data_IF_561189364780
#
_entry.id   IF_561189364780
#
_cell.length_a   1.000
_cell.length_b   1.000
_cell.length_c   1.000
_cell.angle_alpha   90.00
_cell.angle_beta   90.00
_cell.angle_gamma   90.00
#
_symmetry.space_group_name_H-M   'P 1'
#
loop_
_entity.id
_entity.type
_entity.pdbx_description
1 polymer ?
#
# COMPACT_ATOMS: atom_id res chain seq x y z
N UNK A 1 11.79 -10.96 -19.89
CA UNK A 1 10.61 -10.23 -20.34
C UNK A 1 9.46 -10.23 -20.43
N UNK A 2 8.40 -10.16 -19.82
CA UNK A 2 7.12 -10.52 -19.81
C UNK A 2 6.80 -10.01 -20.64
N UNK A 3 5.55 -9.51 -21.42
CA UNK A 3 4.52 -8.70 -22.05
C UNK A 3 3.55 -8.18 -21.41
N UNK A 4 3.68 -7.67 -20.43
CA UNK A 4 2.43 -7.24 -19.38
C UNK A 4 1.88 -6.18 -19.57
N UNK A 5 0.64 -6.57 -20.38
CA UNK A 5 -0.59 -5.67 -20.52
C UNK A 5 -1.01 -4.59 -19.14
N UNK A 6 -1.38 -3.91 -19.31
CA UNK A 6 -2.17 -3.03 -18.03
C UNK A 6 -3.40 -3.44 -17.69
N UNK A 7 -3.53 -3.98 -16.40
CA UNK A 7 -4.93 -4.32 -15.88
C UNK A 7 -5.36 -3.33 -14.67
N UNK A 8 -6.64 -3.10 -14.94
CA UNK A 8 -7.61 -2.77 -13.66
C UNK A 8 -8.86 -3.44 -13.37
N UNK A 9 -8.40 -3.69 -12.28
CA UNK A 9 -9.70 -4.66 -11.51
C UNK A 9 -10.43 -3.70 -10.21
N UNK A 10 -11.94 -3.28 -11.19
CA UNK A 10 -12.68 -2.43 -10.21
C UNK A 10 -13.90 -3.53 -10.02
N UNK A 11 -14.20 -4.73 -10.32
CA UNK A 11 -15.04 -6.15 -9.43
C UNK A 11 -14.63 -6.45 -7.89
N UNK A 12 -15.55 -6.31 -6.95
CA UNK A 12 -14.69 -6.53 -5.71
C UNK A 12 -14.28 -8.56 -5.98
N UNK A 13 -15.63 -8.61 -6.54
CA UNK A 13 -15.01 -10.40 -6.50
C UNK A 13 -13.66 -10.95 -7.28
N UNK A 14 -13.91 -10.04 -8.02
CA UNK A 14 -12.25 -10.48 -8.78
C UNK A 14 -11.36 -9.65 -8.48
N UNK A 15 -11.12 -8.62 -7.97
CA UNK A 15 -10.43 -8.34 -6.83
C UNK A 15 -9.98 -9.29 -5.86
N UNK A 16 -11.15 -9.68 -5.17
CA UNK A 16 -10.52 -10.53 -3.95
C UNK A 16 -9.81 -11.84 -4.24
N UNK A 17 -10.31 -12.10 -5.50
CA UNK A 17 -9.79 -13.43 -5.86
C UNK A 17 -8.16 -13.29 -6.67
N UNK A 18 -8.39 -12.28 -7.04
CA UNK A 18 -6.55 -11.65 -7.63
C UNK A 18 -5.72 -11.34 -5.89
N UNK A 19 -6.41 -11.06 -5.20
CA UNK A 19 -5.74 -10.46 -3.85
C UNK A 19 -5.21 -11.42 -3.04
N UNK A 20 -6.09 -12.77 -2.85
CA UNK A 20 -6.18 -14.18 -2.72
C UNK A 20 -5.05 -14.93 -3.29
N UNK A 21 -4.58 -14.39 -4.21
CA UNK A 21 -3.16 -15.24 -5.26
C UNK A 21 -1.96 -14.17 -4.15
N UNK A 22 -2.21 -13.52 -4.30
CA UNK A 22 -1.05 -12.87 -3.72
C UNK A 22 -0.85 -12.75 -1.89
N UNK A 23 -1.67 -13.98 -1.54
CA UNK A 23 -2.32 -14.01 -0.16
C UNK A 23 -2.19 -12.86 0.97
N UNK A 24 -3.19 -11.53 0.23
CA UNK A 24 -3.88 -10.69 1.09
C UNK A 24 -5.20 -10.60 0.91
N UNK A 25 -6.09 -10.03 1.79
CA UNK A 25 -7.31 -9.77 1.85
C UNK A 25 -7.92 -8.25 2.29
N UNK A 26 -8.67 -7.90 0.92
CA UNK A 26 -9.38 -6.75 1.11
C UNK A 26 -9.53 -5.84 2.26
N UNK A 27 -10.08 -6.46 3.01
CA UNK A 27 -10.52 -6.04 4.78
C UNK A 27 -9.02 -5.59 5.42
N UNK A 28 -8.01 -6.15 5.07
CA UNK A 28 -6.93 -6.24 6.47
C UNK A 28 -6.28 -4.52 5.34
N UNK A 29 -6.53 -4.44 4.08
CA UNK A 29 -5.90 -3.49 3.12
C UNK A 29 -6.48 -2.30 3.40
N UNK A 30 -7.79 -2.30 3.52
CA UNK A 30 -8.96 -1.30 3.82
C UNK A 30 -8.46 -0.77 5.09
N UNK A 31 -8.53 -1.53 6.23
CA UNK A 31 -7.83 -1.05 7.84
C UNK A 31 -6.82 -0.74 7.36
N UNK A 32 -5.80 -1.25 7.29
CA UNK A 32 -4.38 -0.70 6.74
C UNK A 32 -4.28 1.09 6.61
N UNK A 33 -5.45 1.55 5.86
CA UNK A 33 -5.47 3.08 4.77
C UNK A 33 -6.37 3.58 5.73
N UNK A 34 -7.12 2.94 6.64
CA UNK A 34 -7.94 4.18 7.48
C UNK A 34 -7.17 4.15 8.71
N UNK A 35 -6.46 3.29 8.98
CA UNK A 35 -4.82 3.86 10.44
C UNK A 35 -4.73 5.28 9.42
N UNK A 36 -4.01 5.18 8.35
CA UNK A 36 -3.71 6.81 7.88
C UNK A 36 -4.88 7.69 7.91
N UNK A 37 -5.43 7.75 7.31
CA UNK A 37 -6.84 8.90 7.42
C UNK A 37 -7.24 9.24 8.53
N UNK A 38 -7.03 8.37 9.82
CA UNK A 38 -7.65 8.37 11.17
C UNK A 38 -6.15 9.43 11.81
N UNK A 39 -5.00 9.46 11.64
CA UNK A 39 -3.74 9.88 11.77
C UNK A 39 -3.91 11.13 10.88
N UNK A 40 -4.46 11.20 9.92
CA UNK A 40 -4.08 12.40 8.85
C UNK A 40 -5.09 14.04 9.55
N UNK A 41 -6.11 12.93 10.15
CA UNK A 41 -7.07 13.85 10.68
C UNK A 41 -6.71 14.58 12.06
N UNK A 42 -5.91 13.88 12.78
CA UNK A 42 -5.19 14.65 13.94
C UNK A 42 -3.88 15.75 13.71
N UNK A 43 -4.24 15.90 12.67
CA UNK A 43 -3.26 17.63 11.98
C UNK A 43 -4.05 18.53 12.08
N UNK A 44 -3.40 19.61 13.19
CA UNK A 44 -4.31 20.97 13.53
C UNK A 44 -3.18 22.05 12.51
N UNK A 45 -4.54 22.92 12.55
CA UNK A 45 -3.99 24.13 12.10
C UNK A 45 -2.26 24.83 12.89
N UNK A 46 -1.67 24.31 14.14
CA UNK A 46 -0.87 24.50 14.84
C UNK A 46 0.51 24.04 14.07
N UNK A 47 0.27 22.60 13.24
CA UNK A 47 1.26 21.90 12.59
C UNK A 47 1.87 22.50 11.50
N UNK A 48 2.84 22.16 11.06
CA UNK A 48 3.65 22.37 9.88
C UNK A 48 2.26 21.73 8.80
N UNK A 49 2.31 22.55 7.38
CA UNK A 49 1.49 21.87 6.11
C UNK A 49 1.43 21.11 5.83
N UNK A 50 2.66 20.34 5.77
CA UNK A 50 2.55 18.63 5.86
C UNK A 50 2.39 17.40 5.85
N UNK A 51 1.88 18.33 8.18
CA UNK A 51 1.77 17.33 9.28
C UNK A 51 0.81 16.20 9.04
N UNK A 52 -0.26 16.42 8.06
CA UNK A 52 -1.23 14.98 8.01
C UNK A 52 -0.47 14.24 6.83
N UNK A 53 0.25 14.53 5.96
CA UNK A 53 0.95 13.73 4.83
C UNK A 53 1.42 12.66 5.82
N UNK A 54 2.29 13.48 6.73
CA UNK A 54 3.25 12.27 7.81
C UNK A 54 3.26 11.28 8.39
N UNK A 55 1.76 11.92 9.06
CA UNK A 55 0.67 11.33 10.09
C UNK A 55 0.35 10.27 9.47
N UNK A 56 -0.22 10.21 8.11
CA UNK A 56 -0.68 9.01 7.20
C UNK A 56 0.21 7.94 6.97
N UNK A 57 1.02 9.08 6.59
CA UNK A 57 2.50 7.82 5.94
C UNK A 57 2.93 6.99 7.48
N UNK A 58 3.33 7.57 8.57
CA UNK A 58 3.50 6.71 9.42
C UNK A 58 2.46 5.56 10.01
N UNK A 59 1.47 6.00 10.45
CA UNK A 59 0.12 5.59 10.41
C UNK A 59 -0.09 4.52 9.69
N UNK A 60 -0.29 4.83 8.21
CA UNK A 60 -0.59 3.58 7.11
C UNK A 60 0.70 2.82 7.02
N UNK A 61 1.99 3.07 7.42
CA UNK A 61 3.22 2.21 7.43
C UNK A 61 2.38 0.94 8.75
N UNK A 62 2.21 1.46 9.80
CA UNK A 62 2.59 1.31 11.07
C UNK A 62 0.67 -0.20 11.10
N UNK A 63 -0.27 0.57 10.25
CA UNK A 63 -1.76 -0.18 9.70
C UNK A 63 -1.40 -1.32 9.12
N UNK A 64 -0.17 -1.27 7.74
CA UNK A 64 -0.09 -2.12 6.55
C UNK A 64 0.42 -3.12 7.51
N UNK A 65 1.26 -2.97 8.72
CA UNK A 65 2.16 -4.32 9.46
C UNK A 65 0.98 -5.03 10.22
N UNK A 66 0.62 -3.71 11.17
CA UNK A 66 -0.39 -4.41 12.31
C UNK A 66 -1.89 -5.53 11.40
N UNK A 67 -2.01 -5.42 10.38
CA UNK A 67 -3.20 -5.82 9.32
C UNK A 67 -2.61 -7.13 8.93
N UNK A 68 -1.60 -7.09 8.70
CA UNK A 68 -1.25 -8.53 7.39
C UNK A 68 0.09 -8.65 7.70
N UNK A 69 1.06 -8.83 8.79
CA UNK A 69 1.78 -9.62 8.87
C UNK A 69 1.51 -10.52 10.17
N UNK A 70 1.94 -11.94 9.86
CA UNK A 70 1.37 -13.61 10.07
C UNK A 70 2.04 -14.20 8.42
N UNK A 71 1.84 -15.53 8.86
CA UNK A 71 2.14 -16.20 7.96
C UNK A 71 3.37 -16.35 7.20
N UNK A 72 3.35 -16.03 5.85
CA UNK A 72 4.59 -15.79 5.21
C UNK A 72 5.09 -14.07 5.09
N UNK A 73 4.11 -13.27 5.38
CA UNK A 73 4.50 -11.66 5.76
C UNK A 73 5.58 -11.24 6.72
N UNK A 74 6.24 -10.61 6.28
CA UNK A 74 7.72 -10.27 7.30
C UNK A 74 7.42 -8.57 6.89
N UNK A 75 8.36 -8.14 8.20
CA UNK A 75 8.52 -6.42 7.66
C UNK A 75 9.81 -6.25 6.95
N UNK A 76 9.58 -5.18 6.48
CA UNK A 76 10.53 -4.75 5.08
C UNK A 76 10.62 -3.32 5.63
N UNK A 77 12.03 -3.53 5.65
CA UNK A 77 12.82 -2.21 5.82
C UNK A 77 13.95 -2.25 4.72
N UNK A 78 14.13 -1.40 3.71
CA UNK A 78 15.24 -1.25 3.13
C UNK A 78 15.59 0.04 1.74
N UNK A 79 16.42 0.40 1.99
CA UNK A 79 16.33 1.69 1.00
C UNK A 79 16.00 2.81 1.10
N UNK A 80 15.48 3.33 2.92
CA UNK A 80 14.68 3.77 2.96
C UNK A 80 13.33 3.87 2.98
N UNK A 81 12.59 3.02 2.16
CA UNK A 81 11.45 2.43 1.82
C UNK A 81 10.69 1.34 3.14
N UNK A 82 10.12 1.75 3.64
CA UNK A 82 8.82 1.32 4.21
C UNK A 82 7.67 0.37 4.55
N UNK A 83 7.63 -0.97 4.83
CA UNK A 83 6.64 -1.90 4.33
C UNK A 83 6.61 -3.50 4.62
N UNK A 84 5.72 -4.10 4.46
CA UNK A 84 6.37 -5.46 4.08
C UNK A 84 6.46 -6.20 3.14
N UNK A 85 6.97 -7.62 3.06
CA UNK A 85 7.59 -8.29 2.29
C UNK A 85 7.03 -10.10 2.25
N UNK A 86 6.73 -10.62 1.31
CA UNK A 86 6.47 -11.85 1.46
C UNK A 86 7.67 -12.57 0.50
N UNK A 87 8.75 -13.30 0.76
CA UNK A 87 9.67 -14.08 0.28
C UNK A 87 9.53 -15.32 -0.45
N UNK A 88 8.52 -15.87 -0.43
CA UNK A 88 8.29 -17.29 -0.84
C UNK A 88 7.32 -16.52 -2.29
N UNK A 89 6.37 -15.69 -2.37
CA UNK A 89 6.06 -15.38 -3.50
C UNK A 89 6.77 -14.31 -4.40
N UNK A 90 7.34 -13.65 -3.64
CA UNK A 90 8.92 -12.56 -3.70
C UNK A 90 7.87 -11.05 -4.25
N UNK A 91 7.00 -11.04 -3.19
CA UNK A 91 6.57 -9.84 -3.09
C UNK A 91 6.47 -8.94 -2.42
N UNK A 92 6.44 -7.36 -2.52
CA UNK A 92 6.75 -6.54 -1.23
C UNK A 92 5.25 -5.32 -1.32
N UNK A 93 5.12 -4.67 -0.37
CA UNK A 93 3.63 -4.14 -0.36
C UNK A 93 4.13 -3.16 0.43
N UNK A 94 4.54 -1.64 -0.34
CA UNK A 94 4.55 -0.37 0.55
C UNK A 94 3.25 0.53 0.75
N UNK A 95 3.59 1.67 1.23
CA UNK A 95 2.35 2.66 1.52
C UNK A 95 2.91 3.62 1.14
N UNK A 96 1.59 4.12 0.15
CA UNK A 96 1.92 5.76 -0.14
C UNK A 96 0.47 6.72 -0.26
N UNK A 97 1.02 8.01 0.38
CA UNK A 97 -0.40 8.76 0.23
C UNK A 97 -0.38 9.35 -1.43
N UNK A 98 -1.46 9.52 -2.24
CA UNK A 98 -1.99 9.41 -3.80
C UNK A 98 -2.70 11.12 -3.50
N UNK A 99 -2.80 11.49 -4.92
CA UNK A 99 -3.79 12.66 -5.31
C UNK A 99 -4.91 12.15 -5.53
N UNK A 100 -5.16 10.72 -5.46
CA UNK A 100 -6.72 10.25 -6.25
C UNK A 100 -6.11 8.92 -6.76
N UNK A 101 -7.18 7.88 -5.77
CA UNK A 101 -7.20 6.90 -6.04
C UNK A 101 -8.73 6.59 -6.81
N UNK A 102 -8.76 5.10 -7.30
CA UNK A 102 -9.76 4.44 -7.83
C UNK A 102 -10.15 5.07 -9.29
N UNK A 103 -9.32 5.55 -9.74
CA UNK A 103 -9.99 6.50 -10.90
C UNK A 103 -9.39 6.11 -12.37
N UNK A 104 -9.99 6.80 -13.19
CA UNK A 104 -9.60 6.11 -14.68
C UNK A 104 -7.88 6.02 -15.23
N UNK A 105 -7.59 7.88 -14.46
CA UNK A 105 -5.87 7.69 -14.58
C UNK A 105 -5.16 7.25 -13.69
N UNK A 106 -4.19 6.89 -13.91
CA UNK A 106 -3.11 6.59 -12.98
C UNK A 106 -2.78 7.07 -11.48
N UNK A 107 -2.67 6.92 -10.49
CA UNK A 107 -2.06 7.39 -9.50
C UNK A 107 -1.22 8.29 -9.24
N UNK A 108 -1.45 9.42 -8.88
CA UNK A 108 -0.03 10.36 -8.22
C UNK A 108 -0.08 10.25 -7.21
N UNK A 109 1.73 10.65 -7.16
CA UNK A 109 2.19 10.47 -5.42
C UNK A 109 1.98 11.83 -5.12
N UNK A 110 1.47 12.05 -3.89
CA UNK A 110 1.81 13.28 -2.98
C UNK A 110 2.99 13.92 -2.96
N UNK A 111 3.90 13.29 -3.03
CA UNK A 111 5.46 13.74 -2.91
C UNK A 111 6.41 12.81 -3.98
N UNK A 112 7.22 13.60 -4.07
CA UNK A 112 8.19 12.85 -5.00
C UNK A 112 8.57 11.71 -4.56
N UNK A 113 8.98 10.50 -5.05
CA UNK A 113 9.64 9.46 -4.53
C UNK A 113 11.07 9.66 -4.86
N UNK A 114 11.65 9.23 -3.66
CA UNK A 114 13.46 9.47 -3.35
C UNK A 114 14.08 7.96 -4.32
N UNK A 115 15.10 7.92 -4.59
CA UNK A 115 16.03 7.33 -4.89
C UNK A 115 15.37 5.58 -4.43
N UNK A 116 15.21 5.67 -3.27
CA UNK A 116 15.27 4.23 -2.81
C UNK A 116 13.64 3.35 -3.54
N UNK A 117 13.03 4.34 -3.58
CA UNK A 117 11.66 3.76 -3.72
C UNK A 117 12.35 3.72 -5.65
N UNK A 118 12.50 4.15 -6.53
CA UNK A 118 13.14 3.52 -7.45
C UNK A 118 13.75 2.66 -7.49
N UNK A 119 14.91 2.01 -6.81
CA UNK A 119 15.43 1.25 -6.29
C UNK A 119 14.72 -0.01 -6.20
N UNK A 120 13.64 0.18 -5.11
CA UNK A 120 13.00 -1.31 -4.51
C UNK A 120 11.64 -1.21 -5.76
N UNK A 121 11.32 -0.17 -6.62
CA UNK A 121 10.11 -0.60 -7.57
C UNK A 121 10.64 -0.92 -8.66
N UNK A 122 10.04 -1.03 -9.79
CA UNK A 122 9.96 -1.42 -11.18
C UNK A 122 11.40 -0.17 -11.79
N UNK A 123 12.64 -0.14 -11.98
CA UNK A 123 13.13 0.57 -12.40
C UNK A 123 13.72 0.23 -14.03
N UNK A 124 13.83 0.81 -14.64
CA UNK A 124 14.34 0.69 -15.99
C UNK A 124 15.49 0.87 -16.36
N UNK A 125 16.14 -0.73 -16.47
CA UNK A 125 17.68 -1.52 -16.18
C UNK A 125 18.18 -0.54 -17.77
N UNK A 126 17.09 -0.07 -19.16
CA UNK A 126 17.66 0.27 -20.58
C UNK A 126 18.07 1.68 -20.58
N UNK A 127 18.17 2.45 -19.29
CA UNK A 127 18.23 3.89 -19.53
C UNK A 127 20.04 4.03 -19.41
N UNK A 128 20.73 3.12 -19.15
CA UNK A 128 21.78 2.62 -19.34
C UNK A 128 22.74 2.32 -20.74
N UNK A 129 21.94 1.89 -21.37
CA UNK A 129 22.01 1.77 -23.04
C UNK A 129 21.16 3.05 -23.82
N UNK A 130 20.19 3.71 -23.24
CA UNK A 130 19.94 5.26 -23.93
C UNK A 130 18.71 4.07 -24.80
N UNK A 131 18.50 3.43 -24.34
CA UNK A 131 16.84 2.62 -25.34
C UNK A 131 15.52 3.13 -24.60
N UNK A 132 14.77 4.10 -25.70
CA UNK A 132 13.32 3.78 -25.29
C UNK A 132 12.52 2.91 -25.11
N UNK A 133 12.26 2.18 -24.39
CA UNK A 133 11.33 0.72 -25.10
C UNK A 133 9.49 1.00 -25.40
N UNK A 134 9.61 0.24 -25.94
CA UNK A 134 7.76 0.51 -25.93
C UNK A 134 7.11 -0.05 -24.56
N UNK A 135 5.77 0.19 -24.03
CA UNK A 135 5.35 0.26 -22.90
C UNK A 135 5.17 -1.15 -22.18
N UNK A 136 5.27 -2.17 -23.12
CA UNK A 136 5.64 -3.69 -22.82
C UNK A 136 6.39 -4.33 -22.37
N UNK A 137 7.60 -3.40 -21.98
CA UNK A 137 8.82 -3.93 -20.83
C UNK A 137 9.06 -3.61 -19.63
N UNK A 138 8.60 -4.19 -18.55
CA UNK A 138 8.73 -3.65 -17.20
C UNK A 138 9.91 -5.41 -17.56
N UNK A 139 11.39 -4.42 -16.38
CA UNK A 139 11.82 -4.72 -15.96
C UNK A 139 11.95 -4.54 -14.23
N UNK A 140 11.09 -5.39 -13.61
CA UNK A 140 11.22 -5.40 -12.09
C UNK A 140 13.06 -5.58 -11.73
N UNK A 141 13.26 -4.27 -10.42
CA UNK A 141 14.60 -4.21 -9.99
C UNK A 141 14.58 -5.62 -8.76
N UNK A 142 15.96 -6.39 -8.97
CA UNK A 142 15.58 -6.94 -8.03
C UNK A 142 14.39 -8.88 -8.24
N UNK A 143 14.30 -9.57 -7.43
CA UNK A 143 13.72 -10.53 -7.79
C UNK A 143 12.13 -10.15 -6.82
N UNK A 144 11.71 -9.18 -6.62
CA UNK A 144 10.23 -8.48 -5.79
C UNK A 144 9.78 -8.06 -6.75
N UNK A 145 8.09 -8.37 -7.04
CA UNK A 145 7.33 -7.13 -7.25
C UNK A 145 6.88 -6.31 -6.13
N UNK A 146 6.78 -5.02 -6.44
CA UNK A 146 6.14 -4.59 -5.23
C UNK A 146 5.19 -3.50 -5.80
N UNK A 147 3.97 -3.84 -4.54
CA UNK A 147 2.90 -3.41 -5.14
C UNK A 147 3.11 -2.03 -3.85
N UNK A 148 1.92 -1.15 -4.27
CA UNK A 148 2.15 -0.08 -3.16
C UNK A 148 0.13 -0.31 -3.25
N UNK A 149 -0.07 0.12 -1.55
CA UNK A 149 -1.09 0.48 -1.17
C UNK A 149 -1.51 1.86 -1.10
N UNK A 150 -2.22 2.35 -2.50
CA UNK A 150 -2.00 3.89 -3.01
C UNK A 150 -3.70 4.34 -1.72
N UNK A 151 -3.58 5.46 -1.49
CA UNK A 151 -4.62 6.33 -0.09
C UNK A 151 -4.32 7.59 -0.85
N UNK A 152 -5.85 7.98 -1.07
CA UNK A 152 -6.18 9.44 -0.88
C UNK A 152 -6.71 9.80 -0.17
N UNK A 153 -6.92 11.44 -0.21
CA UNK A 153 -7.36 12.29 0.77
C UNK A 153 -8.75 12.07 1.06
N UNK A 154 -9.67 11.67 0.00
CA UNK A 154 -11.41 11.63 0.37
C UNK A 154 -11.21 9.81 0.88
N UNK A 155 -10.53 9.16 1.11
CA UNK A 155 -10.44 7.79 1.61
C UNK A 155 -10.71 6.81 0.51
N UNK A 156 -10.70 6.80 -0.73
CA UNK A 156 -10.24 5.96 -1.80
C UNK A 156 -8.85 5.30 -1.56
N UNK A 157 -9.04 3.96 -1.89
CA UNK A 157 -7.89 3.06 -1.81
C UNK A 157 -7.59 1.94 -2.97
N UNK A 158 -6.64 2.23 -3.29
CA UNK A 158 -5.92 0.85 -4.62
C UNK A 158 -4.64 0.36 -4.04
N UNK A 159 -4.93 -0.85 -4.15
CA UNK A 159 -3.26 -1.43 -4.35
C UNK A 159 -3.20 -2.05 -5.67
N UNK A 160 -2.07 -1.41 -6.12
CA UNK A 160 -1.60 -1.08 -7.26
C UNK A 160 -0.35 -1.59 -7.79
N UNK A 161 0.21 -1.45 -9.09
CA UNK A 161 1.68 -1.96 -9.22
C UNK A 161 2.14 -1.18 -10.32
N UNK A 162 3.06 0.07 -9.46
CA UNK A 162 3.23 1.19 -10.42
C UNK A 162 5.07 0.43 -11.23
N UNK A 163 5.43 1.16 -12.19
CA UNK A 163 6.27 1.49 -12.68
C UNK A 163 7.33 3.05 -12.09
N UNK A 164 8.01 3.21 -11.29
CA UNK A 164 8.47 4.14 -10.65
C UNK A 164 9.66 5.04 -11.65
N UNK A 165 9.41 5.89 -12.12
CA UNK A 165 10.39 6.77 -12.53
C UNK A 165 10.41 8.20 -12.53
N UNK A 166 11.54 9.18 -12.29
CA UNK A 166 12.04 10.30 -12.20
C UNK A 166 11.17 11.24 -10.81
N UNK A 167 11.12 10.13 -9.89
CA UNK A 167 10.79 10.53 -8.59
C UNK A 167 9.20 10.25 -8.48
N UNK A 168 8.21 9.34 -9.73
CA UNK A 168 6.88 9.50 -9.85
C UNK A 168 6.48 8.37 -10.33
N UNK A 169 5.16 8.28 -10.54
CA UNK A 169 4.81 6.79 -10.81
C UNK A 169 4.43 6.85 -12.49
N UNK A 170 5.12 6.65 -13.21
CA UNK A 170 5.17 6.63 -14.67
C UNK A 170 2.91 6.41 -15.02
N UNK A 171 3.25 4.87 -14.84
CA UNK A 171 2.29 4.10 -14.99
C UNK A 171 1.89 3.11 -13.78
N UNK A 172 0.64 2.31 -14.06
CA UNK A 172 0.01 1.18 -13.37
C UNK A 172 0.17 -0.17 -14.35
N UNK A 173 0.95 -1.04 -13.95
CA UNK A 173 1.13 -2.45 -14.57
C UNK A 173 -0.28 -3.19 -14.28
N UNK A 174 -0.81 -3.55 -13.10
CA UNK A 174 -1.61 -3.86 -12.01
C UNK A 174 -2.36 -2.89 -10.89
N UNK A 175 -3.84 -3.00 -11.21
CA UNK A 175 -4.49 -2.07 -10.28
C UNK A 175 -5.92 -2.83 -9.95
N UNK A 176 -5.79 -3.01 -8.60
CA UNK A 176 -6.98 -3.58 -7.74
C UNK A 176 -7.48 -2.11 -6.96
N UNK A 177 -8.86 -1.71 -7.04
CA UNK A 177 -9.78 -0.57 -6.33
C UNK A 177 -10.09 -1.39 -5.47
N UNK A 178 -9.95 -1.10 -4.01
CA UNK A 178 -10.57 -1.74 -3.08
C UNK A 178 -11.77 -1.05 -2.59
N UNK A 179 -11.84 -0.28 -2.10
CA UNK A 179 -12.53 0.66 -1.75
C UNK A 179 -13.03 2.67 -2.55
N UNK A 180 -14.11 2.71 -2.86
CA UNK A 180 -13.85 4.26 -3.43
C UNK A 180 -14.33 5.36 -2.61
N UNK A 181 -13.89 6.00 -2.71
CA UNK A 181 -13.86 7.61 -1.78
C UNK A 181 -15.29 7.86 -1.34
N UNK A 182 -15.78 7.94 0.25
CA UNK A 182 -17.17 8.66 0.06
C UNK A 182 -17.91 7.16 0.83
N UNK A 183 -17.80 6.29 0.38
CA UNK A 183 -17.93 4.72 1.20
C UNK A 183 -17.30 4.21 2.56
N UNK A 184 -16.72 5.44 3.62
CA UNK A 184 -16.01 5.23 4.72
C UNK A 184 -17.08 4.74 5.34
N UNK A 185 -18.49 4.48 5.46
CA UNK A 185 -19.46 4.26 6.90
C UNK A 185 -19.71 2.64 6.87
N UNK A 186 -19.61 1.90 5.10
CA UNK A 186 -19.53 0.51 4.86
C UNK A 186 -18.44 -0.41 5.06
N UNK A 187 -17.63 -0.18 6.07
CA UNK A 187 -16.41 -0.84 6.35
C UNK A 187 -17.33 -1.56 7.84
N UNK A 188 -17.91 -2.98 8.43
CA UNK A 188 -17.93 -3.15 9.62
C UNK A 188 -16.91 -3.70 9.88
N UNK A 189 -15.72 -2.80 10.44
CA UNK A 189 -14.76 -3.21 11.53
C UNK A 189 -15.49 -4.26 12.25
N UNK A 190 -15.51 -5.72 12.21
CA UNK A 190 -15.99 -6.74 13.25
C UNK A 190 -15.50 -6.02 14.44
N UNK A 191 -16.25 -5.71 15.54
CA UNK A 191 -15.65 -5.19 16.73
C UNK A 191 -16.21 -6.95 17.52
N UNK A 192 -14.90 -7.90 17.63
CA UNK A 192 -15.13 -8.73 18.54
C UNK A 192 -15.60 -8.26 20.07
N UNK A 193 -16.71 -8.48 19.97
CA UNK A 193 -17.13 -8.43 21.43
C UNK A 193 -16.35 -8.88 22.50
N UNK A 194 -15.93 -7.76 23.53
CA UNK A 194 -14.96 -8.42 24.35
C UNK A 194 -15.27 -9.50 25.17
N UNK A 195 -14.86 -10.42 24.77
CA UNK A 195 -15.05 -11.70 25.38
C UNK A 195 -15.29 -11.87 26.79
N UNK A 196 -16.80 -11.51 27.69
CA UNK A 196 -16.89 -11.56 28.81
C UNK A 196 -16.57 -12.60 29.73
N UNK A 197 -14.92 -13.21 29.46
CA UNK A 197 -14.37 -14.45 30.38
C UNK A 197 -14.13 -14.01 31.51
N UNK A 198 -14.89 -14.29 32.40
CA UNK A 198 -14.53 -14.18 34.44
C UNK A 198 -12.84 -14.44 34.71
N UNK A 199 -12.21 -14.89 34.18
CA UNK A 199 -10.93 -15.82 34.19
C UNK A 199 -9.65 -14.81 33.95
N UNK A 200 -9.61 -13.90 33.93
CA UNK A 200 -8.56 -13.06 33.30
C UNK A 200 -8.34 -12.40 34.64
N UNK A 201 -7.74 -12.97 35.69
CA UNK A 201 -7.07 -12.59 36.93
C UNK A 201 -5.99 -12.25 37.03
N UNK A 202 -5.68 -10.68 36.31
CA UNK A 202 -4.47 -9.75 36.61
C UNK A 202 -3.61 -10.32 37.74
N UNK A 203 -2.82 -10.72 37.98
CA UNK A 203 -1.98 -11.04 39.28
C UNK A 203 -1.19 -9.58 39.08
N UNK A 204 -0.94 -8.71 39.70
CA UNK A 204 0.01 -7.79 39.71
C UNK A 204 0.84 -7.75 40.99
N UNK A 205 2.59 -8.58 40.47
CA UNK A 205 3.18 -8.54 41.49
C UNK A 205 4.50 -7.49 41.20
N UNK A 206 4.09 -6.54 43.14
CA UNK A 206 5.09 -5.61 42.60
C UNK A 206 6.54 -5.90 43.50
N UNK A 207 7.36 -5.57 42.54
CA UNK A 207 8.84 -6.24 43.14
C UNK A 207 9.40 -4.76 44.05
#
# INVERSE_FOLDING_TARGET
MENISPKTITDPEIGDLYLARLELEREKLIAAGHHALAAAATASPLHPTNAAGMFAYMDGVKGLRAENLGGNWEIFSEEGVEGIRNDVLKLRVLFVNVNQACRKADPRARSRKGAGSERVACGDMFEAAGIDLPISVVKFHGDHKTYYLMVDQFGAMELSLPVVKNGQFLRCIDRVFLIEGGDLDAVDFGINEPTNDPDLDIVVSRK
#
